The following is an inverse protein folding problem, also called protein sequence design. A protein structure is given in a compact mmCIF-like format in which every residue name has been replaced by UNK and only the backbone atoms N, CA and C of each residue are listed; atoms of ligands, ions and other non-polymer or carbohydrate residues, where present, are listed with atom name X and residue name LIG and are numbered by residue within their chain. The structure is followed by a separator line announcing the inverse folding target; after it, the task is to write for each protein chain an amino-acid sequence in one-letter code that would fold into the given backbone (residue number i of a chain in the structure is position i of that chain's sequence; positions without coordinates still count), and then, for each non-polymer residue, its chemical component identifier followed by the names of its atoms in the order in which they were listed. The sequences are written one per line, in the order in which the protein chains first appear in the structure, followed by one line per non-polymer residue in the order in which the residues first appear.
data_IF_434157346358
#
_entry.id   IF_434157346358
#
_cell.length_a   1.000
_cell.length_b   1.000
_cell.length_c   1.000
_cell.angle_alpha   90.00
_cell.angle_beta   90.00
_cell.angle_gamma   90.00
#
_symmetry.space_group_name_H-M   'P 1'
#
loop_
_entity.id
_entity.type
_entity.pdbx_description
1 polymer ?
#
# COMPACT_ATOMS: atom_id res chain seq x y z
N UNK A 1 -8.42 -21.22 -18.69
CA UNK A 1 -9.22 -20.00 -19.57
C UNK A 1 -9.14 -18.66 -19.22
N UNK A 2 -9.10 -17.86 -20.37
CA UNK A 2 -8.45 -16.83 -19.99
C UNK A 2 -9.18 -15.75 -20.16
N UNK A 3 -9.52 -15.02 -19.75
CA UNK A 3 -10.43 -13.12 -19.87
C UNK A 3 -11.93 -14.44 -19.62
N UNK A 4 -12.15 -15.02 -18.30
CA UNK A 4 -13.26 -15.67 -18.33
C UNK A 4 -13.95 -14.99 -16.90
N UNK A 5 -14.97 -14.14 -16.91
CA UNK A 5 -15.59 -13.71 -16.13
C UNK A 5 -15.97 -14.42 -15.51
N UNK A 6 -16.03 -15.12 -13.90
CA UNK A 6 -16.91 -15.21 -12.86
C UNK A 6 -18.16 -15.11 -12.37
N UNK A 7 -19.26 -14.98 -12.72
CA UNK A 7 -20.76 -14.40 -12.13
C UNK A 7 -20.57 -15.25 -11.08
N UNK A 8 -20.67 -16.33 -10.60
CA UNK A 8 -20.90 -17.04 -9.14
C UNK A 8 -20.37 -18.23 -8.87
N UNK A 9 -19.75 -18.56 -7.21
CA UNK A 9 -19.36 -19.58 -6.87
C UNK A 9 -20.56 -20.31 -6.18
N UNK A 10 -20.32 -21.63 -6.27
CA UNK A 10 -21.12 -22.51 -6.08
C UNK A 10 -20.71 -23.65 -5.50
N UNK A 11 -21.21 -24.44 -4.34
CA UNK A 11 -19.77 -25.66 -3.72
C UNK A 11 -19.61 -26.48 -4.60
N UNK A 12 -20.51 -26.95 -6.02
CA UNK A 12 -19.43 -27.90 -6.92
C UNK A 12 -19.10 -27.63 -8.05
N UNK A 13 -19.35 -26.35 -8.55
CA UNK A 13 -18.94 -25.75 -9.70
C UNK A 13 -18.90 -24.34 -9.02
N UNK A 14 -18.21 -23.71 -10.79
CA UNK A 14 -17.97 -22.02 -10.83
C UNK A 14 -18.75 -21.76 -12.18
N UNK A 15 -19.72 -21.15 -12.18
CA UNK A 15 -20.48 -19.96 -13.10
C UNK A 15 -19.71 -19.05 -13.60
N UNK A 16 -19.61 -19.02 -15.13
CA UNK A 16 -19.06 -17.67 -15.87
C UNK A 16 -20.14 -17.27 -16.48
N UNK A 17 -19.53 -15.78 -16.46
CA UNK A 17 -20.52 -14.81 -17.33
C UNK A 17 -20.71 -15.40 -18.74
N UNK A 18 -19.57 -15.79 -19.63
CA UNK A 18 -20.41 -16.68 -21.06
C UNK A 18 -20.92 -17.58 -20.59
N UNK A 19 -21.82 -18.02 -19.46
CA UNK A 19 -22.80 -19.50 -19.52
C UNK A 19 -21.76 -20.75 -19.78
N UNK A 20 -20.08 -20.37 -19.29
CA UNK A 20 -19.77 -21.84 -19.44
C UNK A 20 -20.16 -22.33 -17.78
N UNK A 21 -20.17 -23.66 -17.45
CA UNK A 21 -20.26 -24.22 -16.08
C UNK A 21 -18.47 -24.84 -15.89
N UNK A 22 -17.94 -24.78 -15.16
CA UNK A 22 -16.91 -25.64 -14.30
C UNK A 22 -17.24 -26.32 -13.07
N UNK A 23 -17.23 -27.92 -13.11
CA UNK A 23 -16.77 -28.47 -11.96
C UNK A 23 -15.48 -28.38 -11.40
N UNK A 24 -16.20 -28.07 -9.94
CA UNK A 24 -15.29 -28.24 -8.87
C UNK A 24 -15.18 -28.69 -7.88
N UNK A 25 -14.28 -29.32 -6.96
CA UNK A 25 -14.59 -29.69 -5.80
C UNK A 25 -14.06 -28.60 -4.35
N UNK A 26 -13.18 -27.60 -5.11
CA UNK A 26 -12.13 -26.48 -4.61
C UNK A 26 -12.00 -25.56 -5.36
N UNK A 27 -12.73 -24.66 -4.56
CA UNK A 27 -12.40 -23.26 -5.17
C UNK A 27 -11.65 -22.58 -3.76
N UNK A 28 -9.91 -21.56 -5.13
CA UNK A 28 -9.63 -20.72 -4.27
C UNK A 28 -9.61 -19.44 -5.06
N UNK A 29 -10.52 -18.73 -4.11
CA UNK A 29 -10.67 -17.32 -4.63
C UNK A 29 -9.08 -16.34 -4.38
N UNK A 30 -8.48 -16.04 -5.66
CA UNK A 30 -7.70 -15.09 -5.32
C UNK A 30 -7.90 -13.93 -6.21
N UNK A 31 -8.86 -13.03 -6.57
CA UNK A 31 -9.19 -12.12 -7.40
C UNK A 31 -8.96 -11.00 -6.92
N UNK A 32 -7.76 -10.75 -6.36
CA UNK A 32 -7.29 -8.46 -5.18
C UNK A 32 -7.64 -9.49 -4.24
N UNK A 33 -7.97 -7.79 -2.96
CA UNK A 33 -7.84 -7.38 -2.18
C UNK A 33 -9.02 -6.42 -2.48
N UNK A 34 -9.76 -6.18 -1.16
CA UNK A 34 -10.43 -5.36 -0.72
C UNK A 34 -9.65 -4.60 0.80
N UNK A 35 -10.28 -3.38 0.86
CA UNK A 35 -10.12 -2.87 2.56
C UNK A 35 -10.90 -2.76 3.15
N UNK A 36 -10.73 -2.61 4.67
CA UNK A 36 -11.86 -3.02 5.17
C UNK A 36 -13.01 -2.14 5.61
N UNK A 37 -14.26 -1.37 6.22
CA UNK A 37 -15.25 -0.54 6.14
C UNK A 37 -14.72 0.42 7.02
N UNK A 38 -13.85 -0.14 7.52
CA UNK A 38 -13.21 1.57 8.97
C UNK A 38 -13.36 2.63 8.60
N UNK A 39 -12.27 2.88 7.21
CA UNK A 39 -12.22 4.01 6.73
C UNK A 39 -13.45 4.68 6.20
N UNK A 40 -13.62 4.02 5.56
CA UNK A 40 -15.64 4.36 5.22
C UNK A 40 -16.35 5.03 6.30
N UNK A 41 -16.39 4.40 7.05
CA UNK A 41 -17.43 4.06 8.04
C UNK A 41 -16.66 5.22 9.40
N UNK A 42 -15.71 5.61 8.84
CA UNK A 42 -15.29 7.08 9.61
C UNK A 42 -15.44 8.34 8.74
N UNK A 43 -15.52 8.31 7.74
CA UNK A 43 -16.25 9.17 6.87
C UNK A 43 -15.38 9.88 5.97
N UNK A 44 -13.69 9.23 5.86
CA UNK A 44 -12.97 9.22 5.28
C UNK A 44 -13.24 9.07 3.50
N UNK A 45 -12.58 10.11 2.83
CA UNK A 45 -12.66 9.64 1.17
C UNK A 45 -12.35 8.53 0.70
N UNK A 46 -12.58 7.40 0.31
CA UNK A 46 -12.23 6.42 -0.01
C UNK A 46 -12.28 5.67 -1.40
N UNK A 47 -12.04 4.98 -2.24
CA UNK A 47 -12.23 4.35 -3.79
C UNK A 47 -13.43 3.55 -3.15
N UNK A 48 -13.85 2.59 -4.30
CA UNK A 48 -14.97 1.41 -4.27
C UNK A 48 -14.38 0.35 -3.99
N UNK A 49 -13.13 0.20 -3.71
CA UNK A 49 -12.25 -0.97 -3.28
C UNK A 49 -12.27 -0.85 -1.16
N UNK A 50 -12.04 -0.01 -1.05
CA UNK A 50 -12.26 1.07 0.42
C UNK A 50 -10.68 1.54 0.92
N UNK A 51 -10.21 1.91 -0.39
CA UNK A 51 -8.38 2.34 0.40
C UNK A 51 -8.62 4.31 0.35
N UNK A 52 -8.49 4.48 0.98
CA UNK A 52 -8.49 6.11 1.58
C UNK A 52 -7.64 6.94 0.33
N UNK A 53 -8.38 7.64 0.02
CA UNK A 53 -7.96 8.65 -0.88
C UNK A 53 -6.94 9.56 -0.65
N UNK A 54 -5.85 9.75 -1.08
CA UNK A 54 -4.66 10.68 0.10
C UNK A 54 -3.98 11.63 -0.94
N UNK A 55 -3.16 12.93 -0.78
CA UNK A 55 -2.41 13.25 -1.65
C UNK A 55 -1.35 12.67 -1.55
N UNK A 56 -0.30 13.55 -2.30
CA UNK A 56 1.32 13.45 -2.28
C UNK A 56 2.40 12.87 -0.81
N UNK A 57 1.92 13.14 0.53
CA UNK A 57 2.18 13.13 1.42
C UNK A 57 1.64 12.50 2.16
N UNK A 58 1.17 11.43 0.89
CA UNK A 58 0.19 10.50 2.58
C UNK A 58 -1.24 10.74 2.94
N UNK A 59 -1.66 12.19 3.44
CA UNK A 59 -2.67 12.80 3.76
C UNK A 59 -3.71 12.55 3.26
N UNK A 60 -4.85 12.65 4.20
CA UNK A 60 -5.94 11.95 3.90
C UNK A 60 -6.65 13.40 2.70
N UNK A 61 -7.48 13.36 1.55
CA UNK A 61 -8.07 14.40 1.20
C UNK A 61 -8.89 14.92 1.61
N UNK A 62 -9.93 14.45 2.33
CA UNK A 62 -11.15 14.40 3.34
C UNK A 62 -10.53 14.95 4.79
N UNK A 63 -9.56 14.52 5.47
CA UNK A 63 -9.43 14.82 6.67
C UNK A 63 -7.95 15.11 6.82
N UNK A 64 -7.52 16.29 7.31
CA UNK A 64 -6.21 16.82 7.04
C UNK A 64 -5.31 15.95 8.03
N UNK A 65 -6.00 15.61 9.31
CA UNK A 65 -4.83 15.54 10.38
C UNK A 65 -4.61 13.62 10.02
N UNK A 66 -5.04 13.02 9.05
CA UNK A 66 -5.40 11.69 9.32
C UNK A 66 -4.56 11.08 7.74
N UNK A 67 -3.53 10.54 7.67
CA UNK A 67 -2.68 9.94 6.96
C UNK A 67 -2.85 8.46 7.13
N UNK A 68 -2.50 7.70 5.34
CA UNK A 68 -2.86 6.49 5.34
C UNK A 68 -1.47 6.07 4.45
N UNK A 69 -1.47 4.81 4.78
CA UNK A 69 -0.23 4.36 4.24
C UNK A 69 -0.68 2.62 3.78
N UNK A 70 0.89 2.00 3.02
CA UNK A 70 -0.09 0.50 2.65
C UNK A 70 -0.78 0.40 1.55
N UNK A 71 -1.41 -1.02 2.26
CA UNK A 71 -2.62 -1.49 1.15
C UNK A 71 -4.09 -0.79 1.22
N UNK A 72 -3.92 -0.15 2.69
CA UNK A 72 -5.00 0.70 2.78
C UNK A 72 -5.30 2.37 2.05
N UNK A 73 -4.12 2.21 1.03
CA UNK A 73 -4.09 3.68 0.57
C UNK A 73 -4.05 3.48 -1.15
N UNK A 74 -5.52 4.60 -1.61
CA UNK A 74 -4.96 5.14 -2.93
C UNK A 74 -3.94 5.88 -2.99
N UNK A 75 -3.32 5.72 -4.01
CA UNK A 75 -2.01 6.74 -4.24
C UNK A 75 -1.19 6.56 -5.52
N UNK A 76 -1.01 7.57 -6.39
CA UNK A 76 -0.29 7.27 -7.59
C UNK A 76 1.00 7.33 -7.47
N UNK A 77 2.32 6.74 -8.14
CA UNK A 77 3.27 6.37 -8.20
C UNK A 77 3.87 7.55 -9.45
N UNK A 78 5.71 8.18 -9.63
CA UNK A 78 5.42 8.78 -10.11
C UNK A 78 5.49 8.98 -11.65
N UNK A 79 5.07 7.49 -12.04
CA UNK A 79 4.67 7.17 -13.30
C UNK A 79 2.72 7.61 -13.54
N UNK A 80 1.99 7.99 -12.63
CA UNK A 80 0.76 8.24 -13.10
C UNK A 80 0.29 6.74 -12.74
N UNK A 81 0.79 5.67 -12.62
CA UNK A 81 0.23 4.23 -11.90
C UNK A 81 -0.31 4.29 -10.65
N UNK A 82 -1.47 3.91 -10.35
CA UNK A 82 -1.69 3.10 -8.90
C UNK A 82 -0.55 2.32 -8.22
N UNK A 83 -0.31 2.73 -7.57
CA UNK A 83 0.60 1.77 -6.61
C UNK A 83 -0.16 0.55 -5.81
N UNK A 84 0.24 -0.71 -6.34
CA UNK A 84 -0.33 -1.75 -6.03
C UNK A 84 -0.04 -2.23 -4.79
N UNK A 85 -1.63 -2.80 -4.16
CA UNK A 85 -1.59 -3.72 -3.15
C UNK A 85 -0.75 -4.44 -2.65
N UNK A 86 0.89 -4.20 -2.37
CA UNK A 86 1.78 -5.41 -1.65
C UNK A 86 3.06 -4.20 -0.63
N UNK A 87 3.55 -5.42 0.22
CA UNK A 87 4.75 -5.22 0.82
C UNK A 87 5.79 -4.01 0.17
N UNK A 88 5.88 -4.35 -1.25
CA UNK A 88 6.91 -3.28 -2.02
C UNK A 88 6.20 -1.71 -1.46
N UNK A 89 4.79 -1.59 -1.91
CA UNK A 89 4.33 -0.12 -2.04
C UNK A 89 4.65 0.27 -0.49
N UNK A 90 4.55 -0.52 0.79
CA UNK A 90 4.03 0.33 2.01
C UNK A 90 5.64 0.68 2.35
N UNK A 91 6.86 0.43 2.04
CA UNK A 91 7.92 0.98 2.40
C UNK A 91 8.13 2.55 2.27
N UNK A 92 7.58 3.23 0.94
CA UNK A 92 7.61 4.10 0.53
C UNK A 92 6.49 4.75 0.36
N UNK A 93 5.26 4.51 0.48
CA UNK A 93 4.73 4.97 1.24
C UNK A 93 4.50 5.26 2.97
N UNK A 94 4.92 4.91 3.78
CA UNK A 94 5.05 4.59 5.16
C UNK A 94 6.21 6.00 5.45
N UNK A 95 7.49 5.57 4.87
CA UNK A 95 8.23 6.44 4.23
C UNK A 95 8.03 8.45 4.29
N UNK A 96 6.99 8.42 2.94
CA UNK A 96 6.58 9.63 2.75
C UNK A 96 5.92 10.15 3.70
N UNK A 97 4.44 9.34 4.28
CA UNK A 97 4.24 9.99 4.97
C UNK A 97 4.71 10.43 6.59
N UNK A 98 5.69 9.59 6.95
CA UNK A 98 6.64 9.75 8.08
C UNK A 98 7.90 11.51 7.94
N UNK A 99 8.31 11.45 6.57
CA UNK A 99 8.84 12.90 6.46
C UNK A 99 7.70 14.02 6.59
N UNK A 100 6.41 13.43 5.43
CA UNK A 100 5.45 14.88 5.95
C UNK A 100 4.48 15.47 7.73
N UNK A 101 4.72 13.93 8.40
CA UNK A 101 4.17 14.20 9.52
C UNK A 101 5.39 15.31 9.88
N UNK A 102 6.71 14.42 9.71
CA UNK A 102 8.18 15.20 10.97
C UNK A 102 8.48 16.60 10.17
N UNK A 103 7.87 17.32 8.60
CA UNK A 103 8.25 18.05 8.42
C UNK A 103 6.60 19.17 8.62
N UNK A 104 5.44 18.30 8.49
CA UNK A 104 4.83 19.53 9.35
C UNK A 104 4.67 19.81 10.72
N UNK A 105 5.54 19.05 11.79
CA UNK A 105 5.48 19.48 13.37
C UNK A 105 6.60 20.56 13.18
N UNK A 106 7.90 20.13 12.36
CA UNK A 106 9.59 21.20 12.69
C UNK A 106 9.08 22.11 11.85
N UNK A 107 7.75 22.27 10.89
CA UNK A 107 8.54 23.27 9.93
C UNK A 107 9.20 23.07 9.09
N UNK A 108 9.64 22.37 8.47
CA UNK A 108 10.94 21.64 8.04
C UNK A 108 10.38 20.93 6.27
N UNK A 109 11.16 21.23 5.03
CA UNK A 109 10.49 21.37 3.92
C UNK A 109 10.30 19.30 4.27
N UNK A 110 9.04 18.94 3.29
CA UNK A 110 8.94 17.36 2.84
C UNK A 110 9.76 17.05 1.96
N UNK A 111 10.50 16.09 2.56
CA UNK A 111 11.42 15.75 1.36
C UNK A 111 10.12 14.70 0.18
N UNK A 112 10.18 15.04 -0.80
CA UNK A 112 10.01 14.30 -2.30
C UNK A 112 10.24 12.76 -2.16
N UNK A 113 9.85 12.22 -1.62
CA UNK A 113 9.98 10.03 -1.95
C UNK A 113 9.49 9.67 -3.39
N UNK A 114 10.23 9.12 -3.95
CA UNK A 114 10.42 8.59 -5.47
C UNK A 114 9.13 7.45 -4.78
N UNK A 115 8.14 7.69 -5.71
CA UNK A 115 6.83 6.54 -5.55
C UNK A 115 6.94 5.74 -6.72
N UNK A 116 7.69 4.79 -6.99
CA UNK A 116 8.29 4.45 -7.97
C UNK A 116 8.21 2.77 -8.26
N UNK A 117 7.12 1.73 -8.27
CA UNK A 117 7.04 0.26 -8.09
C UNK A 117 7.93 -0.28 -9.22
N UNK A 118 8.58 -1.26 -8.90
CA UNK A 118 9.69 -1.75 -9.96
C UNK A 118 9.87 -2.92 -10.38
N UNK A 119 9.47 -3.77 -9.07
CA UNK A 119 9.58 -5.44 -9.33
C UNK A 119 8.19 -6.09 -8.87
N UNK A 120 8.00 -7.30 -9.38
CA UNK A 120 7.19 -8.12 -9.13
C UNK A 120 8.10 -9.33 -8.68
N UNK A 121 7.51 -9.42 -7.15
CA UNK A 121 8.11 -10.46 -6.44
C UNK A 121 6.85 -11.79 -6.11
N UNK A 122 6.89 -12.52 -7.18
CA UNK A 122 5.69 -13.73 -7.03
C UNK A 122 6.38 -14.95 -6.32
N UNK A 123 5.50 -15.90 -5.40
CA UNK A 123 5.79 -16.76 -5.14
C UNK A 123 5.56 -18.42 -5.82
N UNK A 124 6.03 -19.22 -5.72
CA UNK A 124 5.82 -20.29 -7.16
C UNK A 124 5.71 -21.82 -6.30
N UNK A 125 5.54 -21.32 -4.56
CA UNK A 125 5.70 -22.42 -3.63
C UNK A 125 7.16 -21.85 -2.61
N UNK A 126 7.50 -22.91 -1.51
CA UNK A 126 8.72 -23.20 -0.85
C UNK A 126 9.93 -22.82 -1.42
N UNK A 127 10.01 -23.36 -2.99
CA UNK A 127 11.31 -23.67 -3.93
C UNK A 127 11.43 -22.94 -4.76
N UNK A 128 10.20 -22.40 -5.24
CA UNK A 128 10.20 -21.42 -6.67
C UNK A 128 9.46 -20.29 -6.62
N UNK A 129 10.26 -19.21 -7.05
CA UNK A 129 9.77 -17.81 -7.35
C UNK A 129 10.15 -17.01 -8.25
N UNK A 130 9.17 -16.07 -9.04
CA UNK A 130 9.91 -15.03 -10.34
C UNK A 130 9.92 -13.68 -9.37
N UNK A 131 11.39 -13.01 -9.47
CA UNK A 131 11.41 -11.76 -9.21
C UNK A 131 11.61 -11.02 -11.00
N UNK A 132 10.33 -10.37 -11.19
CA UNK A 132 10.42 -10.02 -12.38
C UNK A 132 10.34 -8.31 -12.12
N UNK A 133 11.40 -8.03 -12.92
CA UNK A 133 11.33 -6.17 -13.45
C UNK A 133 10.26 -5.54 -13.78
N UNK A 134 9.52 -4.29 -13.45
CA UNK A 134 8.53 -3.38 -14.16
C UNK A 134 9.44 -2.66 -14.98
N UNK A 135 9.21 -2.22 -15.93
CA UNK A 135 9.34 -0.90 -16.59
C UNK A 135 8.99 0.66 -16.45
N UNK A 136 8.99 1.78 -16.53
CA UNK A 136 8.36 2.97 -16.14
C UNK A 136 6.55 3.15 -16.60
N UNK A 137 6.65 2.78 -17.64
CA UNK A 137 5.01 2.29 -18.08
C UNK A 137 4.32 1.35 -16.99
N UNK A 138 4.74 0.82 -16.09
CA UNK A 138 4.48 -0.15 -15.34
C UNK A 138 4.20 -1.72 -15.90
N UNK A 139 5.03 -1.77 -17.30
CA UNK A 139 4.75 -3.33 -17.79
C UNK A 139 5.71 -3.97 -17.49
N UNK A 140 5.54 -5.18 -17.49
CA UNK A 140 6.87 -6.56 -16.90
C UNK A 140 7.23 -6.95 -17.69
N UNK A 141 8.83 -6.74 -17.67
CA UNK A 141 9.90 -6.75 -18.76
C UNK A 141 9.93 -8.43 -18.94
N UNK A 142 10.55 -8.80 -19.76
CA UNK A 142 10.68 -10.27 -20.43
C UNK A 142 11.93 -10.68 -19.33
N UNK A 143 12.92 -9.85 -19.06
CA UNK A 143 13.92 -10.63 -18.11
C UNK A 143 13.67 -10.89 -16.40
N UNK A 144 13.64 -11.49 -16.37
CA UNK A 144 13.12 -12.14 -14.92
C UNK A 144 14.59 -12.79 -14.20
N UNK A 145 14.15 -12.32 -12.87
CA UNK A 145 15.01 -13.94 -12.08
C UNK A 145 14.06 -15.01 -11.27
N UNK A 146 14.24 -16.03 -11.68
CA UNK A 146 13.62 -17.68 -10.88
C UNK A 146 14.46 -18.44 -10.17
N UNK A 147 13.51 -19.26 -9.50
CA UNK A 147 14.14 -20.29 -8.89
C UNK A 147 14.44 -20.17 -7.77
N UNK A 148 15.27 -20.93 -7.22
CA UNK A 148 15.80 -20.84 -5.64
C UNK A 148 15.87 -19.59 -5.46
N UNK A 149 16.97 -18.89 -6.34
CA UNK A 149 17.39 -17.53 -6.33
C UNK A 149 16.33 -16.37 -5.57
N UNK A 150 15.27 -16.21 -6.69
CA UNK A 150 14.27 -15.51 -6.31
C UNK A 150 13.34 -15.49 -5.18
N UNK A 151 13.75 -16.98 -4.55
CA UNK A 151 13.04 -17.16 -3.06
C UNK A 151 13.70 -16.83 -2.40
N UNK A 152 14.81 -16.88 -2.34
CA UNK A 152 15.80 -16.14 -0.82
C UNK A 152 15.89 -14.48 -1.19
N UNK A 153 16.28 -14.10 -2.36
CA UNK A 153 15.94 -12.30 -2.21
C UNK A 153 14.29 -12.02 -1.89
N UNK A 154 13.44 -12.85 -2.16
CA UNK A 154 12.18 -12.23 -1.45
C UNK A 154 12.45 -12.45 0.24
N UNK A 155 13.21 -13.49 0.68
CA UNK A 155 12.89 -13.88 1.80
C UNK A 155 13.69 -13.15 2.68
N UNK A 156 14.68 -12.53 2.26
CA UNK A 156 15.76 -11.93 2.43
C UNK A 156 15.26 -10.51 2.88
N UNK A 157 14.51 -10.09 1.65
CA UNK A 157 13.63 -8.81 1.82
C UNK A 157 12.67 -8.79 3.09
N UNK A 158 12.14 -9.80 3.43
CA UNK A 158 10.95 -9.60 4.18
C UNK A 158 11.54 -9.99 5.53
N UNK A 159 12.74 -10.51 5.60
CA UNK A 159 13.16 -10.37 7.06
C UNK A 159 13.52 -9.25 7.37
N UNK A 160 14.16 -8.46 6.35
CA UNK A 160 14.71 -7.44 6.31
C UNK A 160 13.73 -6.34 7.14
N UNK A 161 12.44 -6.23 6.61
CA UNK A 161 11.60 -5.68 6.89
C UNK A 161 10.74 -6.04 8.12
N UNK A 162 10.37 -6.95 8.45
CA UNK A 162 10.30 -7.59 9.76
C UNK A 162 11.70 -7.20 10.92
N UNK A 163 12.91 -7.26 10.24
CA UNK A 163 13.74 -6.84 11.52
C UNK A 163 14.04 -5.30 11.14
N UNK A 164 13.52 -4.67 10.70
CA UNK A 164 13.09 -2.71 10.33
C UNK A 164 12.30 -2.02 11.50
N UNK A 165 10.99 -3.46 11.25
CA UNK A 165 9.62 -2.56 12.42
C UNK A 165 10.02 -3.04 13.88
N UNK A 166 11.01 -3.90 13.84
CA UNK A 166 11.78 -4.24 15.68
C UNK A 166 12.74 -3.61 15.88
N UNK A 167 13.41 -3.06 14.96
CA UNK A 167 14.83 -1.35 14.91
C UNK A 167 14.27 -0.30 14.72
N UNK A 168 12.97 0.49 14.71
CA UNK A 168 12.60 1.39 13.62
C UNK A 168 13.26 2.55 14.07
N UNK A 169 14.23 2.98 14.56
CA UNK A 169 15.18 4.28 14.71
C UNK A 169 16.97 3.98 14.45
N UNK A 170 16.98 2.67 13.55
CA UNK A 170 17.81 1.99 13.14
C UNK A 170 18.13 2.62 11.63
N UNK A 171 19.43 3.49 11.83
CA UNK A 171 20.11 4.68 10.72
C UNK A 171 19.62 5.90 11.07
N UNK A 172 18.12 6.44 11.34
CA UNK A 172 18.10 7.36 11.94
C UNK A 172 18.91 8.45 12.45
N UNK A 173 18.90 9.67 12.35
CA UNK A 173 19.82 10.52 13.32
C UNK A 173 18.97 10.85 14.39
N UNK A 174 19.62 10.37 15.99
CA UNK A 174 18.80 10.80 16.85
C UNK A 174 19.25 11.99 17.16
N UNK A 175 18.54 13.14 16.57
CA UNK A 175 18.17 14.75 17.00
C UNK A 175 17.13 14.68 17.23
N UNK A 176 17.30 15.58 18.52
CA UNK A 176 16.21 16.01 19.28
C UNK A 176 15.50 17.32 18.18
N UNK A 177 14.44 17.34 18.06
CA UNK A 177 13.47 18.24 17.01
C UNK A 177 12.95 19.04 18.29
N UNK A 178 12.91 20.47 18.09
CA UNK A 178 11.69 21.33 18.97
C UNK A 178 10.69 20.85 17.76
N UNK A 179 9.65 21.01 18.35
CA UNK A 179 8.34 21.60 17.37
C UNK A 179 8.30 23.01 17.47
N UNK A 180 8.01 23.04 16.05
CA UNK A 180 7.81 24.90 15.56
C UNK A 180 6.37 25.23 15.19
N UNK A 181 5.27 24.07 15.08
CA UNK A 181 4.01 24.91 15.11
C UNK A 181 2.84 23.79 16.44
N UNK A 182 2.41 24.60 16.83
CA UNK A 182 1.18 23.71 17.05
C UNK A 182 0.30 23.21 15.95
N UNK A 183 -0.11 21.57 16.03
CA UNK A 183 -0.58 21.43 14.70
C UNK A 183 -1.87 21.96 14.78
N UNK A 184 -2.69 22.55 13.38
CA UNK A 184 -3.84 23.35 13.01
C UNK A 184 -4.92 22.70 14.01
N UNK A 185 -5.26 21.60 14.40
CA UNK A 185 -6.42 20.87 15.01
C UNK A 185 -6.27 20.94 15.80
N UNK A 186 -5.34 21.64 16.98
CA UNK A 186 -5.63 21.90 18.64
C UNK A 186 -6.17 22.98 18.76
N UNK A 187 -5.99 23.76 17.70
CA UNK A 187 -6.57 25.18 17.63
C UNK A 187 -8.16 25.33 17.55
N UNK A 188 -8.59 24.29 16.78
CA UNK A 188 -9.96 24.46 16.75
C UNK A 188 -10.75 23.29 17.84
N UNK A 189 -9.81 22.69 18.70
CA UNK A 189 -10.44 22.32 19.82
C UNK A 189 -10.44 22.60 21.30
N UNK A 190 -9.56 23.50 21.09
CA UNK A 190 -9.76 24.90 22.22
C UNK A 190 -10.65 25.79 21.79
N UNK A 191 -10.54 25.72 20.58
CA UNK A 191 -11.43 27.52 20.32
C UNK A 191 -13.14 26.88 20.91
N UNK A 192 -13.48 25.06 20.39
CA UNK A 192 -14.88 24.63 20.99
C UNK A 192 -15.02 24.72 22.41
N UNK A 193 -13.73 24.39 23.18
CA UNK A 193 -13.96 24.24 24.74
C UNK A 193 -13.64 25.50 25.07
N UNK A 194 -13.40 26.87 24.72
CA UNK A 194 -14.05 28.64 25.15
C UNK A 194 -15.16 29.24 24.50
N UNK A 195 -15.78 28.12 24.02
CA UNK A 195 -17.05 28.71 23.68
C UNK A 195 -18.36 28.22 24.30
N UNK A 196 -17.77 26.68 25.18
CA UNK A 196 -19.40 26.24 26.14
C UNK A 196 -18.90 26.67 27.43
#
# INVERSE_FOLDING_TARGET
MEHAGVEAVEATRVLCADGTVLASDATVWTAGFAVGPVAAASGLEVTENGQVVVDRTMRSVSHPDVYAVGDSVYTLGDNGLQLPMNCGSVGYTARQAIEAIVGRLTGRDIANTKLVYRYNAISLGRRDGILQLIDGAGQARTKYMGGRMAVRIKESLQRGALWGTSHPTFGMPLRRRRLTAAPAGQAMVSAAKSAT
#
